data_IF_913125608849
#
_entry.id   IF_913125608849
#
_cell.length_a   1.000
_cell.length_b   1.000
_cell.length_c   1.000
_cell.angle_alpha   90.00
_cell.angle_beta   90.00
_cell.angle_gamma   90.00
#
_symmetry.space_group_name_H-M   'P 1'
#
loop_
_entity.id
_entity.type
_entity.pdbx_description
1 polymer ?
#
# COMPACT_ATOMS: atom_id res chain seq x y z
N UNK A 1 46.73 -2.18 -19.59
CA UNK A 1 46.04 -1.05 -19.84
C UNK A 1 45.30 -0.68 -19.26
N UNK A 2 45.60 0.74 -19.26
CA UNK A 2 45.47 1.50 -18.12
C UNK A 2 44.43 2.45 -17.26
N UNK A 3 43.90 2.57 -16.03
CA UNK A 3 42.78 3.14 -15.31
C UNK A 3 42.65 4.82 -15.50
N UNK A 4 43.21 5.25 -16.50
CA UNK A 4 43.19 6.75 -17.11
C UNK A 4 42.77 6.70 -18.06
N UNK A 5 41.47 6.00 -18.93
CA UNK A 5 40.54 6.64 -19.59
C UNK A 5 38.75 6.61 -18.90
N UNK A 6 38.58 6.65 -18.09
CA UNK A 6 37.33 6.35 -17.02
C UNK A 6 37.26 7.87 -17.02
N UNK A 7 38.72 8.73 -16.28
CA UNK A 7 38.49 9.89 -15.61
C UNK A 7 38.21 11.10 -16.50
N UNK A 8 38.65 11.05 -17.89
CA UNK A 8 38.11 11.93 -18.78
C UNK A 8 36.83 12.05 -19.11
N UNK A 9 35.93 11.11 -19.45
CA UNK A 9 34.41 11.32 -19.87
C UNK A 9 33.52 11.89 -18.81
N UNK A 10 33.93 12.36 -17.58
CA UNK A 10 32.85 13.04 -16.54
C UNK A 10 33.24 14.86 -16.37
N UNK A 11 33.72 15.10 -17.34
CA UNK A 11 34.28 16.34 -17.32
C UNK A 11 33.31 17.55 -18.11
N UNK A 12 32.43 16.97 -18.51
CA UNK A 12 31.11 18.01 -19.85
C UNK A 12 29.82 17.56 -19.49
N UNK A 13 29.73 17.65 -18.15
CA UNK A 13 27.86 17.77 -17.81
C UNK A 13 27.68 18.53 -16.83
N UNK A 14 28.43 19.63 -16.45
CA UNK A 14 28.17 21.11 -16.00
C UNK A 14 27.44 22.09 -16.35
N UNK A 15 26.46 21.40 -16.66
CA UNK A 15 25.49 23.17 -17.67
C UNK A 15 24.11 22.29 -17.47
N UNK A 16 23.25 21.87 -16.65
CA UNK A 16 21.41 21.77 -16.32
C UNK A 16 20.98 21.52 -14.86
N UNK A 17 22.00 21.67 -13.89
CA UNK A 17 21.50 21.50 -12.61
C UNK A 17 19.86 22.26 -12.24
N UNK A 18 19.19 22.80 -12.80
CA UNK A 18 18.30 23.54 -12.72
C UNK A 18 16.90 22.76 -13.43
N UNK A 19 17.24 22.05 -14.34
CA UNK A 19 15.91 21.05 -15.13
C UNK A 19 16.06 20.07 -14.77
N UNK A 20 17.05 19.07 -13.88
CA UNK A 20 17.48 17.76 -13.68
C UNK A 20 16.74 18.45 -12.18
N UNK A 21 16.72 19.38 -11.46
CA UNK A 21 15.75 19.47 -10.07
C UNK A 21 14.26 19.83 -10.78
N UNK A 22 14.10 20.23 -11.68
CA UNK A 22 12.50 20.60 -12.29
C UNK A 22 12.45 18.86 -12.50
N UNK A 23 12.58 18.12 -13.50
CA UNK A 23 12.15 17.17 -13.40
C UNK A 23 12.27 15.65 -11.98
N UNK A 24 13.15 16.07 -11.15
CA UNK A 24 13.20 15.14 -10.01
C UNK A 24 11.64 15.97 -9.41
N UNK A 25 11.29 16.95 -9.44
CA UNK A 25 10.72 17.59 -8.37
C UNK A 25 8.90 17.42 -9.07
N UNK A 26 8.61 17.09 -10.59
CA UNK A 26 8.11 16.37 -10.90
C UNK A 26 7.74 14.88 -11.17
N UNK A 27 8.75 14.60 -10.90
CA UNK A 27 8.92 12.87 -10.82
C UNK A 27 8.40 12.60 -9.30
N UNK A 28 8.78 13.28 -8.14
CA UNK A 28 8.31 12.89 -6.95
C UNK A 28 6.77 13.00 -6.97
N UNK A 29 5.92 14.08 -7.62
CA UNK A 29 4.65 14.26 -7.40
C UNK A 29 3.73 13.03 -7.97
N UNK A 30 4.51 12.16 -8.57
CA UNK A 30 4.53 10.62 -9.81
C UNK A 30 4.40 9.74 -8.93
N UNK A 31 5.01 9.84 -7.87
CA UNK A 31 5.45 8.42 -6.72
C UNK A 31 4.36 7.74 -6.47
N UNK A 32 2.82 8.24 -6.14
CA UNK A 32 1.93 7.67 -5.85
C UNK A 32 1.23 6.21 -6.32
N UNK A 33 1.77 5.67 -7.35
CA UNK A 33 1.38 4.77 -7.83
C UNK A 33 2.34 3.42 -8.23
N UNK A 34 3.51 3.87 -8.15
CA UNK A 34 4.48 3.19 -8.74
C UNK A 34 4.69 1.92 -8.01
N UNK A 35 4.28 0.61 -8.92
CA UNK A 35 4.41 -0.64 -8.52
C UNK A 35 5.82 -1.37 -8.56
N UNK A 36 6.12 -2.17 -7.56
CA UNK A 36 7.01 -2.69 -7.33
C UNK A 36 8.49 -2.79 -8.26
N UNK A 37 7.39 -3.24 -10.01
CA UNK A 37 8.32 -3.68 -10.49
C UNK A 37 9.16 -2.52 -11.16
N UNK A 38 8.36 -1.65 -11.20
CA UNK A 38 8.72 -0.18 -12.22
C UNK A 38 9.97 0.56 -11.25
N UNK A 39 9.47 0.04 -9.89
CA UNK A 39 10.70 1.01 -9.53
C UNK A 39 11.74 -0.01 -8.97
N UNK A 40 12.00 -1.41 -9.47
CA UNK A 40 13.15 -2.45 -9.64
C UNK A 40 13.56 -2.17 -11.44
N UNK A 41 12.71 -1.69 -12.05
CA UNK A 41 13.26 -1.24 -13.34
C UNK A 41 14.25 0.28 -13.11
N UNK A 42 13.86 1.14 -12.34
CA UNK A 42 14.28 2.10 -12.78
C UNK A 42 15.77 1.92 -11.56
N UNK A 43 15.57 0.70 -10.76
CA UNK A 43 17.10 0.56 -10.10
C UNK A 43 17.95 0.20 -10.73
N UNK A 44 17.44 -0.32 -11.99
CA UNK A 44 18.37 -1.37 -12.88
C UNK A 44 18.81 -0.54 -14.01
N UNK A 45 18.13 0.87 -14.41
CA UNK A 45 18.70 1.75 -15.04
C UNK A 45 18.94 2.96 -14.18
N UNK A 46 19.26 3.33 -13.66
CA UNK A 46 19.55 4.35 -12.53
C UNK A 46 21.09 3.73 -12.15
N UNK A 47 21.90 4.92 -11.67
CA UNK A 47 22.52 4.67 -10.79
C UNK A 47 22.42 4.43 -9.46
N UNK A 48 23.00 3.70 -8.41
CA UNK A 48 22.42 3.72 -7.19
C UNK A 48 22.13 4.62 -6.15
N UNK A 49 23.19 5.68 -6.66
CA UNK A 49 23.29 7.16 -5.73
C UNK A 49 21.91 8.32 -6.02
N UNK A 50 21.75 7.87 -7.45
CA UNK A 50 20.38 8.75 -8.30
C UNK A 50 19.56 7.85 -7.24
N UNK A 51 19.04 6.16 -7.87
CA UNK A 51 17.77 6.39 -6.95
C UNK A 51 17.88 6.49 -4.93
N UNK A 52 18.78 6.39 -4.58
CA UNK A 52 19.26 6.46 -3.38
C UNK A 52 18.24 8.16 -3.01
N UNK A 53 18.29 9.20 -3.31
CA UNK A 53 17.98 10.52 -3.42
C UNK A 53 16.63 10.53 -4.31
N UNK A 54 16.07 9.44 -4.43
CA UNK A 54 14.80 9.22 -4.77
C UNK A 54 14.16 9.26 -3.28
N UNK A 55 12.82 9.98 -2.89
CA UNK A 55 11.98 9.42 -2.16
C UNK A 55 11.28 8.76 -2.41
N UNK A 56 11.72 7.27 -2.55
CA UNK A 56 10.66 5.88 -2.77
C UNK A 56 9.85 5.62 -1.41
N UNK A 57 9.64 6.62 -0.63
CA UNK A 57 8.85 6.27 0.98
C UNK A 57 7.39 5.59 0.82
N UNK A 58 7.38 4.49 1.31
CA UNK A 58 5.53 4.29 0.97
C UNK A 58 4.86 5.21 2.19
N UNK A 59 3.99 5.42 1.30
CA UNK A 59 2.72 6.62 2.01
C UNK A 59 2.81 5.56 3.63
N UNK A 60 2.65 6.28 5.00
CA UNK A 60 2.46 5.72 5.80
C UNK A 60 1.02 5.13 5.90
N UNK A 61 0.61 3.63 6.36
CA UNK A 61 -1.06 3.56 6.01
C UNK A 61 -1.77 4.34 6.74
N UNK A 62 -1.61 5.05 7.47
CA UNK A 62 -2.45 6.03 7.78
C UNK A 62 -2.64 6.87 6.61
N UNK A 63 -2.05 7.63 6.45
CA UNK A 63 -1.94 8.70 5.13
C UNK A 63 -2.93 7.61 4.15
N UNK A 64 -2.39 6.64 3.76
CA UNK A 64 -3.06 5.81 2.69
C UNK A 64 -4.61 5.77 2.48
N UNK A 65 -4.90 5.13 4.39
CA UNK A 65 -6.36 4.53 4.00
C UNK A 65 -7.05 5.98 3.97
N UNK A 66 -6.90 7.19 4.71
CA UNK A 66 -7.20 9.02 4.41
C UNK A 66 -7.37 9.33 3.18
N UNK A 67 -6.20 9.19 2.34
CA UNK A 67 -6.56 9.18 1.08
C UNK A 67 -7.48 8.33 0.42
N UNK A 68 -7.95 6.92 0.39
CA UNK A 68 -8.87 6.59 -0.21
C UNK A 68 -9.99 6.95 0.47
N UNK A 69 -10.06 7.52 1.88
CA UNK A 69 -11.70 8.03 1.94
C UNK A 69 -11.78 9.28 1.26
N UNK A 70 -11.04 10.27 0.93
CA UNK A 70 -10.85 11.52 0.48
C UNK A 70 -11.32 11.57 -1.14
N UNK A 71 -10.32 10.63 -1.68
CA UNK A 71 -11.31 10.17 -3.30
C UNK A 71 -12.16 9.56 -3.53
N UNK A 72 -12.65 8.61 -2.50
CA UNK A 72 -14.36 8.00 -2.33
C UNK A 72 -15.57 9.04 -1.93
N UNK A 73 -14.98 10.14 -1.36
CA UNK A 73 -16.01 11.46 -0.85
C UNK A 73 -16.58 10.64 0.37
N UNK A 74 -15.92 9.75 1.22
CA UNK A 74 -16.52 9.03 2.56
C UNK A 74 -16.22 9.04 3.46
N UNK A 75 -16.74 8.92 4.13
CA UNK A 75 -16.24 9.46 6.15
C UNK A 75 -15.43 8.47 6.95
N UNK A 76 -14.37 9.20 7.73
CA UNK A 76 -13.51 7.79 8.42
C UNK A 76 -14.03 7.21 9.20
N UNK A 77 -15.41 7.71 10.06
CA UNK A 77 -16.81 6.96 10.56
C UNK A 77 -17.74 5.64 9.89
N UNK A 78 -17.85 6.46 8.47
CA UNK A 78 -18.67 5.51 7.73
C UNK A 78 -17.96 4.23 7.24
N UNK A 79 -16.82 4.31 6.94
CA UNK A 79 -15.79 3.33 6.87
C UNK A 79 -15.67 2.52 8.41
N UNK A 80 -15.35 2.62 8.94
CA UNK A 80 -15.26 1.88 10.73
C UNK A 80 -16.26 1.28 10.81
N UNK A 81 -17.76 2.09 10.53
CA UNK A 81 -19.22 1.03 11.31
C UNK A 81 -19.07 -0.22 9.92
N UNK A 82 -18.99 0.51 8.57
CA UNK A 82 -19.17 -0.73 7.62
C UNK A 82 -17.78 -1.70 8.03
N UNK A 83 -16.68 -1.62 8.36
CA UNK A 83 -15.77 -2.60 8.62
C UNK A 83 -15.76 -3.50 9.87
N UNK A 84 -16.99 -2.99 10.89
CA UNK A 84 -17.62 -3.51 12.13
C UNK A 84 -16.13 -3.28 12.91
N UNK A 85 -15.54 -2.23 12.86
CA UNK A 85 -14.29 -2.14 13.68
C UNK A 85 -14.65 -1.27 14.79
N UNK A 86 -14.57 -1.70 16.14
CA UNK A 86 -14.39 -0.47 17.06
C UNK A 86 -14.11 1.03 16.94
N UNK A 87 -15.24 2.15 17.19
CA UNK A 87 -14.68 3.26 16.65
C UNK A 87 -13.67 4.26 17.12
N UNK A 88 -13.12 3.75 18.33
CA UNK A 88 -11.88 4.32 19.15
C UNK A 88 -10.56 3.60 18.63
N UNK A 89 -10.65 2.31 17.79
CA UNK A 89 -9.69 1.34 17.26
C UNK A 89 -9.66 2.11 16.35
N UNK A 90 -10.34 2.34 15.47
CA UNK A 90 -10.55 2.65 14.28
C UNK A 90 -10.04 4.30 14.12
N UNK A 91 -10.33 4.97 14.83
CA UNK A 91 -9.78 6.30 14.55
C UNK A 91 -8.65 6.32 15.12
N UNK A 92 -7.88 5.62 16.01
CA UNK A 92 -6.31 5.49 15.86
C UNK A 92 -5.47 4.70 14.98
N UNK A 93 -6.75 3.76 14.19
CA UNK A 93 -5.62 3.63 12.82
C UNK A 93 -5.53 4.60 11.31
N UNK A 94 -6.82 5.60 11.64
CA UNK A 94 -6.62 6.45 10.62
C UNK A 94 -5.47 7.89 11.21
N UNK A 95 -5.40 8.07 12.67
CA UNK A 95 -4.52 8.57 13.34
C UNK A 95 -3.13 8.22 13.20
N UNK A 96 -2.85 7.02 12.88
CA UNK A 96 -1.46 6.64 12.80
C UNK A 96 -0.84 6.39 14.20
N UNK A 97 -1.78 6.29 15.12
CA UNK A 97 -1.47 6.51 16.63
C UNK A 97 -1.38 4.64 17.11
N UNK A 98 -1.60 3.97 16.02
CA UNK A 98 -1.99 2.33 16.10
C UNK A 98 -1.53 1.66 14.84
N UNK A 99 -1.00 0.56 14.88
CA UNK A 99 -0.53 -0.14 13.74
C UNK A 99 -1.44 -1.22 13.81
N UNK A 100 -2.11 -1.19 12.35
CA UNK A 100 -3.13 -2.31 11.76
C UNK A 100 -2.72 -3.98 12.16
N UNK A 101 -3.12 -4.60 12.55
CA UNK A 101 -3.01 -5.81 12.28
C UNK A 101 -3.34 -6.58 10.80
N UNK A 102 -3.19 -7.94 10.68
CA UNK A 102 -3.64 -8.01 9.40
C UNK A 102 -5.41 -8.27 8.88
N UNK A 103 -6.03 -8.90 10.41
CA UNK A 103 -7.19 -8.92 10.12
C UNK A 103 -8.45 -7.67 10.41
N UNK A 104 -7.54 -6.44 10.43
CA UNK A 104 -8.15 -5.47 11.12
C UNK A 104 -7.75 -4.58 9.56
N UNK A 105 -7.02 -5.04 8.87
CA UNK A 105 -6.29 -4.30 7.03
C UNK A 105 -7.93 -5.34 6.00
N UNK A 106 -7.82 -6.25 6.29
CA UNK A 106 -8.58 -7.36 5.74
C UNK A 106 -10.21 -6.41 6.18
N UNK A 107 -10.50 -6.24 7.75
CA UNK A 107 -11.99 -5.59 8.01
C UNK A 107 -11.92 -4.20 7.06
N UNK A 108 -11.18 -3.43 6.70
CA UNK A 108 -11.06 -2.14 6.57
C UNK A 108 -11.19 -2.24 4.93
N UNK A 109 -10.68 -3.00 4.06
CA UNK A 109 -10.64 -3.46 2.93
C UNK A 109 -12.52 -3.76 2.68
N UNK A 110 -12.73 -4.75 2.92
CA UNK A 110 -13.69 -4.88 2.97
C UNK A 110 -15.24 -3.84 3.72
N UNK A 111 -14.27 -3.40 4.70
CA UNK A 111 -15.57 -1.65 4.98
C UNK A 111 -15.62 -0.93 3.28
N UNK A 112 -14.38 -0.83 3.18
CA UNK A 112 -14.05 0.41 1.63
C UNK A 112 -14.73 -0.46 0.76
N UNK A 113 -15.22 -1.84 0.79
CA UNK A 113 -15.44 -2.87 -0.64
C UNK A 113 -14.72 -2.95 -1.94
N UNK A 114 -12.98 -3.24 -1.08
CA UNK A 114 -12.06 -3.15 -2.39
C UNK A 114 -12.17 -4.59 -3.22
N UNK A 115 -11.62 -4.59 -4.66
CA UNK A 115 -11.45 -5.65 -4.98
C UNK A 115 -9.85 -6.87 -4.03
N UNK A 116 -9.91 -7.84 -5.00
CA UNK A 116 -8.60 -8.26 -4.45
C UNK A 116 -7.47 -7.98 -4.57
N UNK A 117 -7.28 -6.94 -5.71
CA UNK A 117 -6.00 -6.76 -5.75
C UNK A 117 -5.57 -5.27 -4.88
N UNK A 118 -6.60 -4.71 -4.71
CA UNK A 118 -7.01 -3.19 -4.33
C UNK A 118 -6.40 -3.84 -2.53
N UNK A 119 -6.65 -5.17 -2.36
CA UNK A 119 -7.05 -5.73 -1.14
C UNK A 119 -5.32 -5.82 -0.91
N UNK A 120 -5.48 -6.53 -1.56
CA UNK A 120 -3.62 -6.91 -1.72
C UNK A 120 -2.35 -6.00 -1.45
N UNK A 121 -2.65 -5.14 -2.53
CA UNK A 121 -2.30 -3.30 -2.12
C UNK A 121 -2.37 -2.82 -0.73
N UNK A 122 -3.72 -2.81 -0.20
CA UNK A 122 -3.35 -2.56 1.15
C UNK A 122 -2.60 -3.36 2.47
N UNK A 123 -2.93 -4.77 1.94
CA UNK A 123 -2.23 -5.49 2.92
C UNK A 123 -0.93 -5.25 2.62
N UNK A 124 -0.33 -4.95 1.79
CA UNK A 124 0.89 -4.34 1.42
C UNK A 124 1.64 -3.22 1.87
N UNK A 125 0.92 -2.17 1.97
CA UNK A 125 0.50 -0.68 3.00
C UNK A 125 1.02 -1.24 4.12
N UNK A 126 0.29 -2.04 4.56
CA UNK A 126 0.39 -2.28 5.99
C UNK A 126 1.49 -2.92 6.19
N UNK A 127 2.38 -3.76 5.52
CA UNK A 127 3.36 -4.42 6.01
C UNK A 127 3.01 -5.74 6.21
N UNK A 128 1.74 -6.06 5.47
CA UNK A 128 1.26 -7.66 6.52
C UNK A 128 1.34 -8.42 5.77
N UNK A 129 1.23 -9.83 5.53
CA UNK A 129 1.16 -10.99 4.71
C UNK A 129 -0.07 -10.62 4.11
N UNK A 130 0.48 -11.13 2.56
CA UNK A 130 -0.51 -10.92 1.16
C UNK A 130 -1.57 -12.50 1.99
N UNK A 131 -3.15 -11.93 1.12
CA UNK A 131 -4.30 -13.12 1.38
C UNK A 131 -3.84 -14.32 0.28
N UNK A 132 -3.36 -15.60 0.37
CA UNK A 132 -3.09 -16.74 -0.65
C UNK A 132 -5.00 -17.92 -0.47
N UNK A 133 -4.99 -18.50 -1.38
CA UNK A 133 -6.01 -19.37 -1.39
C UNK A 133 -5.74 -20.85 -1.27
N UNK A 134 -4.17 -21.11 -0.65
CA UNK A 134 -4.01 -22.38 -0.68
C UNK A 134 -4.00 -22.41 1.07
N UNK A 135 -4.08 -21.14 2.22
CA UNK A 135 -4.76 -21.11 3.31
C UNK A 135 -6.20 -21.57 3.51
N UNK A 136 -6.87 -22.58 4.12
CA UNK A 136 -8.67 -22.41 3.91
C UNK A 136 -9.29 -21.07 4.03
N UNK A 137 -8.45 -20.72 5.60
CA UNK A 137 -9.18 -19.03 5.93
C UNK A 137 -8.80 -18.05 4.85
N UNK A 138 -7.81 -17.60 4.05
CA UNK A 138 -7.90 -16.99 3.15
C UNK A 138 -8.53 -17.26 2.03
N UNK A 139 -8.45 -18.22 1.75
CA UNK A 139 -9.66 -18.91 0.73
C UNK A 139 -11.02 -18.50 0.56
N UNK A 140 -11.66 -18.69 2.22
CA UNK A 140 -12.45 -17.82 2.93
C UNK A 140 -12.65 -16.15 2.17
N UNK A 141 -12.00 -15.84 3.02
CA UNK A 141 -12.03 -14.31 3.39
C UNK A 141 -11.62 -14.10 1.42
N UNK A 142 -11.15 -13.96 0.76
CA UNK A 142 -10.62 -13.76 -0.69
C UNK A 142 -12.46 -14.05 -1.54
N UNK A 143 -12.90 -15.28 -0.91
CA UNK A 143 -14.54 -15.44 -1.43
C UNK A 143 -15.31 -14.31 -0.59
N UNK A 144 -15.41 -13.96 0.42
CA UNK A 144 -16.12 -12.88 0.83
C UNK A 144 -16.00 -11.53 0.15
N UNK A 145 -14.66 -11.43 -0.62
CA UNK A 145 -14.06 -9.71 -0.85
C UNK A 145 -14.25 -10.02 -2.42
N UNK A 146 -14.73 -11.41 -3.37
CA UNK A 146 -14.96 -11.37 -4.54
C UNK A 146 -16.73 -11.06 -4.93
N UNK A 147 -16.79 -12.01 -3.95
CA UNK A 147 -18.55 -11.50 -3.52
C UNK A 147 -19.49 -10.12 -2.94
N UNK A 148 -18.30 -9.23 -2.95
CA UNK A 148 -18.87 -8.23 -2.41
C UNK A 148 -19.58 -8.12 -0.71
N UNK A 149 -19.17 -9.26 0.20
CA UNK A 149 -19.63 -9.86 1.32
C UNK A 149 -19.28 -8.66 2.14
N UNK A 150 -20.40 -8.51 3.48
CA UNK A 150 -20.09 -6.89 4.36
C UNK A 150 -19.35 -8.13 5.74
N UNK A 151 -19.24 -6.99 6.50
CA UNK A 151 -17.93 -7.63 7.32
C UNK A 151 -18.91 -8.92 8.42
N UNK A 152 -19.89 -8.48 8.28
CA UNK A 152 -21.22 -9.67 9.37
C UNK A 152 -21.23 -11.15 8.51
N UNK A 153 -21.43 -10.52 6.83
CA UNK A 153 -21.65 -11.76 6.71
C UNK A 153 -20.54 -12.42 6.19
N UNK A 154 -18.95 -11.83 6.01
CA UNK A 154 -18.03 -12.70 6.06
C UNK A 154 -17.37 -12.83 7.67
N UNK A 155 -18.21 -12.62 8.86
CA UNK A 155 -17.31 -13.22 9.96
C UNK A 155 -18.79 -14.88 10.05
N UNK A 156 -19.96 -14.56 9.65
CA UNK A 156 -20.70 -15.35 9.45
C UNK A 156 -20.13 -16.65 8.42
N UNK A 157 -19.61 -16.28 7.72
CA UNK A 157 -19.34 -17.62 6.85
C UNK A 157 -18.10 -18.27 7.25
N UNK A 158 -16.87 -17.30 8.26
CA UNK A 158 -15.95 -17.77 8.56
C UNK A 158 -16.52 -18.82 10.13
N UNK A 159 -17.30 -18.28 10.28
CA UNK A 159 -17.76 -19.49 11.83
C UNK A 159 -18.99 -20.21 11.29
N UNK A 160 -19.48 -20.21 10.33
CA UNK A 160 -20.20 -21.59 9.63
C UNK A 160 -18.80 -23.00 9.14
N UNK A 161 -17.63 -22.36 8.21
CA UNK A 161 -16.87 -22.92 8.07
C UNK A 161 -15.85 -23.59 9.37
N UNK A 162 -16.11 -23.01 10.86
CA UNK A 162 -14.87 -23.80 11.24
C UNK A 162 -13.84 -22.67 11.40
N UNK A 163 -13.94 -21.97 10.76
CA UNK A 163 -12.23 -21.11 10.58
C UNK A 163 -12.47 -19.68 11.84
N UNK A 164 -11.24 -19.20 12.14
CA UNK A 164 -11.25 -17.91 12.84
C UNK A 164 -11.40 -16.39 12.36
N UNK A 165 -12.44 -16.03 13.01
CA UNK A 165 -13.35 -15.15 13.13
C UNK A 165 -12.14 -13.76 13.02
N UNK A 166 -12.31 -12.89 11.94
CA UNK A 166 -11.64 -11.63 12.10
C UNK A 166 -11.64 -10.32 12.92
N UNK A 167 -10.32 -10.55 13.23
CA UNK A 167 -10.15 -9.55 14.21
C UNK A 167 -10.60 -9.86 15.65
N UNK A 168 -10.42 -11.47 16.16
CA UNK A 168 -10.70 -11.96 17.48
C UNK A 168 -9.21 -11.88 18.10
#
# INVERSE_FOLDING_TARGET
MTFTHWAQANKQTKSSGAAVCLMIKEKTMKNHGLNTLDLMKDLCTESLDDFMKMDVTLLPFHDHIAQMCADRGETREHIIKRAGINRTYGHQLFNGTRKPSRDKVILLAIGFGLDVEQTQQLLKAAQESPLTPRIKRDAAILYCIMHHLDSNEAQKLLTDFDLTRLGS
#
